data_IF_974204891443
#
_entry.id   IF_974204891443
#
_cell.length_a   1.000
_cell.length_b   1.000
_cell.length_c   1.000
_cell.angle_alpha   90.00
_cell.angle_beta   90.00
_cell.angle_gamma   90.00
#
_symmetry.space_group_name_H-M   'P 1'
#
loop_
_entity.id
_entity.type
_entity.pdbx_description
1 polymer ?
#
# COMPACT_ATOMS: atom_id res chain seq x y z
N UNK A 1 -1.98 -19.43 9.65
CA UNK A 1 -1.67 -19.38 8.16
C UNK A 1 -2.41 -18.15 7.68
N UNK A 2 -1.76 -17.64 6.98
CA UNK A 2 -2.83 -16.15 6.08
C UNK A 2 -2.38 -17.30 4.15
N UNK A 3 -3.78 -17.10 4.45
CA UNK A 3 -4.65 -17.97 2.97
C UNK A 3 -4.30 -16.98 1.76
N UNK A 4 -4.27 -17.14 0.14
CA UNK A 4 -4.59 -16.27 -0.43
C UNK A 4 -5.57 -16.80 -0.91
N UNK A 5 -6.91 -16.11 -1.38
CA UNK A 5 -7.59 -16.77 -2.04
C UNK A 5 -8.07 -16.46 -3.35
N UNK A 6 -8.49 -17.09 -4.44
CA UNK A 6 -8.24 -16.78 -6.05
C UNK A 6 -9.68 -16.40 -5.90
N UNK A 7 -10.47 -15.43 -7.00
CA UNK A 7 -11.56 -15.09 -7.36
C UNK A 7 -11.65 -15.30 -8.90
N UNK A 8 -11.45 -16.30 -9.37
CA UNK A 8 -11.48 -17.02 -10.87
C UNK A 8 -12.89 -16.41 -11.94
N UNK A 9 -12.94 -15.36 -12.70
CA UNK A 9 -13.39 -15.15 -13.39
C UNK A 9 -13.41 -15.32 -14.59
N UNK A 10 -14.54 -15.88 -15.90
CA UNK A 10 -14.82 -16.09 -17.23
C UNK A 10 -14.06 -17.00 -17.74
N UNK A 11 -13.86 -17.83 -16.62
CA UNK A 11 -13.53 -19.38 -17.23
C UNK A 11 -13.86 -20.53 -16.04
N UNK A 12 -14.67 -21.31 -15.95
CA UNK A 12 -15.35 -22.37 -15.80
C UNK A 12 -14.39 -23.50 -15.08
N UNK A 13 -13.90 -23.62 -16.25
CA UNK A 13 -12.47 -24.75 -16.94
C UNK A 13 -11.42 -24.43 -15.42
N UNK A 14 -10.79 -23.38 -15.73
CA UNK A 14 -9.53 -22.80 -15.09
C UNK A 14 -10.00 -22.93 -13.53
N UNK A 15 -11.14 -22.62 -13.06
CA UNK A 15 -11.49 -22.33 -12.02
C UNK A 15 -11.29 -24.31 -11.16
N UNK A 16 -12.26 -25.05 -11.93
CA UNK A 16 -11.66 -26.33 -11.64
C UNK A 16 -10.45 -27.28 -11.61
N UNK A 17 -9.65 -26.71 -12.12
CA UNK A 17 -7.65 -26.96 -12.56
C UNK A 17 -7.52 -26.40 -11.25
N UNK A 18 -7.44 -25.17 -10.81
CA UNK A 18 -6.88 -24.96 -9.78
C UNK A 18 -7.62 -25.25 -8.48
N UNK A 19 -8.83 -25.81 -8.80
CA UNK A 19 -9.56 -26.33 -7.31
C UNK A 19 -8.93 -27.90 -6.88
N UNK A 20 -8.70 -28.49 -7.94
CA UNK A 20 -8.25 -29.97 -8.67
C UNK A 20 -6.73 -30.14 -7.80
N UNK A 21 -5.86 -29.16 -8.73
CA UNK A 21 -4.62 -28.79 -7.95
C UNK A 21 -4.13 -28.59 -6.26
N UNK A 22 -5.51 -28.23 -5.51
CA UNK A 22 -5.16 -27.67 -4.39
C UNK A 22 -4.43 -26.72 -4.44
N UNK A 23 -4.33 -25.34 -5.52
CA UNK A 23 -3.38 -24.03 -5.38
C UNK A 23 -3.42 -23.58 -4.18
N UNK A 24 -4.51 -23.43 -3.48
CA UNK A 24 -5.24 -22.64 -2.43
C UNK A 24 -4.48 -23.02 -1.07
N UNK A 25 -4.13 -24.13 -1.27
CA UNK A 25 -3.33 -24.33 -0.45
C UNK A 25 -1.19 -24.36 -0.42
N UNK A 26 -1.49 -24.43 -1.80
CA UNK A 26 0.04 -24.16 -1.85
C UNK A 26 0.64 -22.79 -2.10
N UNK A 27 -0.35 -21.72 -1.90
CA UNK A 27 0.43 -19.87 -2.32
C UNK A 27 0.27 -19.99 -0.59
N UNK A 28 1.30 -20.86 0.06
CA UNK A 28 2.11 -20.18 1.28
C UNK A 28 3.23 -19.20 0.08
N UNK A 29 3.04 -17.74 1.16
CA UNK A 29 4.33 -16.88 0.44
C UNK A 29 5.42 -17.13 1.04
N UNK A 30 6.45 -17.41 0.03
CA UNK A 30 7.89 -17.70 0.18
C UNK A 30 8.63 -16.27 1.19
N UNK A 31 8.76 -17.43 2.65
CA UNK A 31 9.45 -16.42 3.24
C UNK A 31 8.75 -16.11 4.14
N UNK A 32 8.29 -16.60 5.06
CA UNK A 32 7.31 -16.24 6.52
C UNK A 32 8.38 -16.53 7.94
N UNK A 33 9.61 -15.79 8.25
CA UNK A 33 9.65 -15.25 9.28
C UNK A 33 9.25 -14.38 9.88
N UNK A 34 8.09 -14.24 10.82
CA UNK A 34 7.18 -13.55 11.27
C UNK A 34 6.89 -11.82 11.39
N UNK A 35 6.01 -12.28 9.96
CA UNK A 35 5.10 -11.07 10.17
C UNK A 35 3.28 -11.74 10.24
N UNK A 36 2.90 -11.43 11.75
CA UNK A 36 1.47 -11.16 11.92
C UNK A 36 0.85 -10.44 10.80
N UNK A 37 0.41 -11.20 9.79
CA UNK A 37 -0.31 -10.57 8.57
C UNK A 37 -2.00 -11.43 8.90
N UNK A 38 -2.64 -10.79 9.71
CA UNK A 38 -4.25 -11.36 9.92
C UNK A 38 -5.04 -10.85 9.19
N UNK A 39 -4.82 -11.21 7.82
CA UNK A 39 -6.18 -10.60 6.63
C UNK A 39 -5.68 -11.62 5.69
N UNK A 40 -7.01 -12.21 4.97
CA UNK A 40 -6.78 -13.26 3.86
C UNK A 40 -7.09 -12.60 2.63
N UNK A 41 -6.18 -12.47 1.71
CA UNK A 41 -5.60 -11.84 1.00
C UNK A 41 -6.96 -11.92 -0.74
N UNK A 42 -7.50 -11.29 -0.96
CA UNK A 42 -8.32 -11.97 -2.32
C UNK A 42 -7.59 -11.69 -3.48
N UNK A 43 -6.90 -12.23 -4.37
CA UNK A 43 -6.65 -12.01 -5.94
C UNK A 43 -7.86 -12.44 -6.48
N UNK A 44 -7.89 -11.61 -8.00
CA UNK A 44 -8.71 -11.57 -8.91
C UNK A 44 -8.01 -12.16 -9.72
N UNK A 45 -8.81 -13.08 -10.64
CA UNK A 45 -8.06 -13.67 -11.85
C UNK A 45 -9.25 -13.58 -13.07
N UNK A 46 -8.74 -13.02 -14.33
CA UNK A 46 -10.04 -12.39 -14.98
C UNK A 46 -9.57 -12.75 -16.04
N UNK A 47 -10.21 -13.84 -16.65
CA UNK A 47 -9.67 -14.38 -18.21
C UNK A 47 -10.72 -13.01 -19.24
N UNK A 48 -10.08 -11.72 -19.44
CA UNK A 48 -10.30 -11.03 -20.04
C UNK A 48 -10.80 -10.88 -21.17
N UNK A 49 -10.96 -11.68 -22.26
CA UNK A 49 -11.29 -11.53 -23.15
C UNK A 49 -13.27 -12.35 -23.12
N UNK A 50 -12.94 -13.37 -22.02
CA UNK A 50 -14.51 -14.07 -22.10
C UNK A 50 -15.47 -13.07 -20.92
N UNK A 51 -14.67 -11.89 -20.73
CA UNK A 51 -15.49 -10.83 -19.61
C UNK A 51 -16.19 -9.43 -20.66
N UNK A 52 -17.12 -8.90 -20.52
CA UNK A 52 -17.29 -7.52 -21.04
C UNK A 52 -16.41 -6.52 -20.31
N UNK A 53 -16.22 -6.17 -21.46
CA UNK A 53 -14.46 -4.67 -20.90
C UNK A 53 -15.60 -4.13 -19.63
N UNK A 54 -16.73 -3.58 -19.34
CA UNK A 54 -16.94 -3.10 -19.04
C UNK A 54 -16.68 -3.53 -17.43
N UNK A 55 -16.93 -4.75 -17.22
CA UNK A 55 -16.68 -5.81 -16.27
C UNK A 55 -15.14 -5.75 -15.87
N UNK A 56 -14.71 -6.06 -16.66
CA UNK A 56 -12.63 -5.77 -16.49
C UNK A 56 -12.20 -4.25 -16.28
N UNK A 57 -12.88 -3.22 -16.63
CA UNK A 57 -12.69 -1.70 -16.04
C UNK A 57 -13.33 -1.32 -14.57
N UNK A 58 -14.37 -2.16 -14.39
CA UNK A 58 -14.71 -2.06 -12.80
C UNK A 58 -13.54 -2.96 -11.88
N UNK A 59 -13.38 -4.19 -12.31
CA UNK A 59 -12.26 -4.79 -11.15
C UNK A 59 -10.75 -4.01 -11.54
N UNK A 60 -10.32 -3.67 -12.42
CA UNK A 60 -9.63 -2.42 -12.19
C UNK A 60 -9.58 -1.34 -11.04
N UNK A 61 -10.78 -1.17 -11.31
CA UNK A 61 -10.77 0.03 -10.17
C UNK A 61 -10.77 0.46 -8.82
N UNK A 62 -11.09 -1.13 -8.27
CA UNK A 62 -11.05 -1.40 -7.39
C UNK A 62 -9.66 -1.94 -6.20
N UNK A 63 -9.26 -2.09 -5.48
CA UNK A 63 -8.11 -1.80 -4.60
C UNK A 63 -7.29 -3.18 -4.41
N UNK A 64 -7.84 -4.55 -4.75
CA UNK A 64 -7.73 -5.76 -4.67
C UNK A 64 -6.34 -5.90 -5.86
N UNK A 65 -5.95 -6.80 -5.64
CA UNK A 65 -4.79 -7.29 -6.54
C UNK A 65 -5.33 -8.26 -7.94
N UNK A 66 -4.60 -8.02 -9.04
CA UNK A 66 -5.73 -8.28 -10.36
C UNK A 66 -5.11 -8.78 -10.99
N UNK A 67 -5.20 -10.10 -11.49
CA UNK A 67 -4.51 -11.06 -12.70
C UNK A 67 -5.39 -10.40 -13.93
N UNK A 68 -5.05 -10.24 -14.86
CA UNK A 68 -5.54 -10.62 -16.04
C UNK A 68 -4.99 -11.08 -17.17
N UNK A 69 -5.42 -12.73 -17.46
CA UNK A 69 -4.97 -13.32 -18.31
C UNK A 69 -5.98 -13.10 -20.06
N UNK A 70 -5.17 -13.03 -20.90
CA UNK A 70 -4.96 -12.20 -22.04
C UNK A 70 -4.68 -13.44 -22.86
N UNK A 71 -5.39 -13.91 -23.84
CA UNK A 71 -4.54 -14.35 -25.09
C UNK A 71 -3.85 -13.67 -26.00
N UNK A 72 -4.03 -12.58 -26.16
CA UNK A 72 -3.04 -11.26 -26.90
C UNK A 72 -3.41 -10.50 -25.88
N UNK A 73 -1.80 -10.05 -26.02
CA UNK A 73 -1.06 -8.56 -25.28
C UNK A 73 -1.88 -7.39 -25.79
N UNK A 74 -2.00 -7.52 -26.91
CA UNK A 74 -2.65 -6.64 -27.43
C UNK A 74 -4.13 -5.95 -27.12
N UNK A 75 -4.95 -6.71 -26.41
CA UNK A 75 -5.85 -6.35 -25.42
C UNK A 75 -5.68 -5.20 -24.59
N UNK A 76 -4.73 -4.69 -24.04
CA UNK A 76 -4.45 -4.22 -23.09
C UNK A 76 -4.26 -2.48 -23.90
N UNK A 77 -3.70 -2.44 -25.18
CA UNK A 77 -3.70 -1.33 -25.60
C UNK A 77 -4.99 -1.14 -26.42
N UNK A 78 -5.55 -2.00 -27.13
CA UNK A 78 -6.97 -1.72 -27.61
C UNK A 78 -8.20 -1.53 -26.82
N UNK A 79 -8.06 -1.90 -25.56
CA UNK A 79 -8.94 -1.25 -24.86
C UNK A 79 -8.72 -0.36 -24.17
N UNK A 80 -7.31 0.28 -23.94
CA UNK A 80 -6.43 1.68 -23.21
C UNK A 80 -6.89 1.35 -21.97
N UNK A 81 -6.23 0.28 -21.20
CA UNK A 81 -6.17 -0.40 -19.70
C UNK A 81 -4.71 -0.23 -19.40
N UNK A 82 -4.95 0.86 -17.91
CA UNK A 82 -4.30 0.95 -17.38
C UNK A 82 -4.04 0.47 -16.08
N UNK A 83 -3.37 -0.35 -16.13
CA UNK A 83 -2.75 -1.26 -15.01
C UNK A 83 -1.96 -0.50 -13.86
N UNK A 84 -1.86 -0.97 -12.31
CA UNK A 84 -1.29 -0.37 -11.32
C UNK A 84 -0.37 -1.39 -10.52
N UNK A 85 0.18 -0.88 -9.91
CA UNK A 85 1.49 -1.74 -9.39
C UNK A 85 1.12 -3.08 -8.74
N UNK A 86 -0.05 -3.38 -8.93
CA UNK A 86 -0.85 -4.74 -7.83
C UNK A 86 -1.60 -5.38 -9.19
N UNK A 87 -1.40 -5.12 -10.01
CA UNK A 87 -2.53 -5.53 -11.20
C UNK A 87 -1.23 -5.94 -12.45
N UNK A 88 -1.62 -7.11 -12.69
CA UNK A 88 -0.77 -7.53 -14.00
C UNK A 88 -1.27 -7.95 -15.29
N UNK A 89 -0.74 -8.39 -16.43
CA UNK A 89 -1.52 -9.28 -17.77
C UNK A 89 -0.45 -10.23 -17.99
N UNK A 90 -0.77 -11.40 -17.89
CA UNK A 90 -0.22 -12.86 -18.35
C UNK A 90 -0.92 -13.44 -19.60
N UNK A 91 0.01 -13.16 -20.80
CA UNK A 91 -0.70 -14.21 -22.14
C UNK A 91 -0.32 -15.81 -21.52
N UNK A 92 -1.38 -16.18 -22.52
CA UNK A 92 -1.74 -17.67 -22.64
C UNK A 92 -0.91 -18.10 -23.47
N UNK A 93 -1.00 -19.59 -23.56
CA UNK A 93 -1.15 -20.48 -22.15
C UNK A 93 0.52 -20.17 -21.24
N UNK A 94 0.22 -20.30 -19.88
CA UNK A 94 0.95 -20.08 -18.66
C UNK A 94 1.16 -21.52 -17.97
N UNK A 95 2.57 -21.59 -17.53
CA UNK A 95 2.88 -22.55 -16.87
C UNK A 95 2.44 -22.55 -15.44
N UNK A 96 1.98 -23.64 -14.78
CA UNK A 96 1.46 -23.64 -13.60
C UNK A 96 2.07 -22.69 -12.76
N UNK A 97 3.72 -23.26 -12.56
CA UNK A 97 4.49 -22.96 -11.48
C UNK A 97 5.27 -21.98 -11.66
N UNK A 98 5.09 -21.32 -12.79
CA UNK A 98 5.47 -19.48 -13.08
C UNK A 98 4.33 -18.89 -12.82
N UNK A 99 2.71 -19.63 -12.58
CA UNK A 99 1.60 -18.26 -12.48
C UNK A 99 1.95 -18.58 -10.82
N UNK A 100 1.91 -19.92 -10.05
CA UNK A 100 1.92 -19.73 -9.00
C UNK A 100 3.20 -18.38 -8.67
N UNK A 101 4.40 -18.64 -8.86
CA UNK A 101 5.49 -17.54 -8.55
C UNK A 101 5.03 -16.20 -8.96
N UNK A 102 4.39 -15.98 -9.56
CA UNK A 102 3.88 -14.91 -10.20
C UNK A 102 3.08 -13.98 -8.57
N UNK A 103 2.13 -14.63 -8.87
CA UNK A 103 1.18 -14.33 -7.89
C UNK A 103 1.62 -14.55 -6.22
N UNK A 104 2.71 -15.16 -6.01
CA UNK A 104 3.45 -14.98 -5.19
C UNK A 104 3.64 -13.29 -4.82
N UNK A 105 4.92 -12.93 -6.32
CA UNK A 105 5.50 -11.60 -6.15
C UNK A 105 4.29 -10.98 -5.88
N UNK A 106 3.19 -10.74 -6.63
CA UNK A 106 2.35 -10.31 -6.61
C UNK A 106 0.88 -9.62 -5.07
N UNK A 107 1.11 -10.72 -4.64
CA UNK A 107 0.70 -10.58 -3.30
C UNK A 107 2.04 -9.83 -2.42
N UNK A 108 3.22 -10.43 -2.37
CA UNK A 108 4.12 -9.40 -1.47
C UNK A 108 4.12 -7.92 -2.31
N UNK A 109 3.98 -7.69 -3.03
CA UNK A 109 4.49 -6.01 -3.52
C UNK A 109 3.11 -5.44 -3.10
N UNK A 110 1.74 -6.38 -3.37
CA UNK A 110 0.56 -5.17 -2.59
C UNK A 110 0.52 -5.48 -1.12
N UNK A 111 1.45 -6.60 -0.42
CA UNK A 111 1.36 -6.31 0.86
C UNK A 111 2.04 -5.07 1.42
N UNK A 112 3.34 -4.97 0.23
CA UNK A 112 4.42 -4.06 1.07
C UNK A 112 4.08 -2.74 0.57
N UNK A 113 3.02 -2.40 -0.70
CA UNK A 113 2.08 -1.49 -0.98
C UNK A 113 1.36 -0.50 0.01
N UNK A 114 0.35 -1.54 0.41
CA UNK A 114 -1.05 -1.62 1.07
C UNK A 114 0.03 -1.22 3.07
N UNK A 115 0.79 -1.75 3.00
CA UNK A 115 1.65 -1.58 4.99
C UNK A 115 2.49 -0.20 4.34
N UNK A 116 2.65 0.56 3.04
CA UNK A 116 3.17 1.46 3.45
C UNK A 116 2.37 2.81 3.50
N UNK A 117 1.11 2.35 2.83
CA UNK A 117 0.19 3.72 2.95
C UNK A 117 -0.47 3.91 4.16
N UNK A 118 -0.79 5.26 4.63
CA UNK A 118 -1.70 4.95 6.37
C UNK A 118 -2.46 6.57 5.53
N UNK A 119 -3.60 6.83 6.29
CA UNK A 119 -4.29 7.64 6.30
C UNK A 119 -4.47 7.87 7.58
N UNK A 120 -4.36 9.58 7.49
CA UNK A 120 -3.97 10.56 8.71
C UNK A 120 -4.79 11.40 8.73
N UNK A 121 -6.03 11.86 9.67
CA UNK A 121 -7.03 13.09 8.87
C UNK A 121 -7.22 13.47 7.49
N UNK A 122 -7.73 12.57 6.73
CA UNK A 122 -7.68 12.39 5.49
C UNK A 122 -6.59 12.38 4.34
N UNK A 123 -5.55 12.74 5.09
CA UNK A 123 -4.26 12.73 4.28
C UNK A 123 -3.60 11.00 4.08
N UNK A 124 -3.18 10.65 3.03
CA UNK A 124 -2.33 9.71 2.47
C UNK A 124 -1.07 9.61 2.49
N UNK A 125 -0.74 8.91 3.15
CA UNK A 125 1.11 9.06 3.92
C UNK A 125 1.98 7.96 3.42
N UNK A 126 2.80 7.86 2.22
CA UNK A 126 3.26 6.91 1.80
C UNK A 126 5.04 7.02 2.46
N UNK A 127 5.04 6.02 3.12
CA UNK A 127 6.40 5.52 4.20
C UNK A 127 7.25 4.95 3.42
N UNK A 128 7.45 4.76 1.98
CA UNK A 128 7.98 3.89 1.34
C UNK A 128 8.50 5.27 0.14
N UNK A 129 8.12 6.19 0.10
CA UNK A 129 8.06 6.89 -1.11
C UNK A 129 8.50 8.35 -0.35
N UNK A 130 8.30 8.61 1.18
CA UNK A 130 8.27 9.66 2.40
C UNK A 130 7.57 11.17 1.37
N UNK A 131 6.26 10.22 1.33
CA UNK A 131 5.46 11.84 0.65
C UNK A 131 4.06 11.66 1.51
N UNK A 132 4.00 12.84 1.59
CA UNK A 132 1.90 13.13 2.01
C UNK A 132 1.09 13.77 0.92
N UNK A 133 -0.01 12.80 0.97
CA UNK A 133 -1.03 13.15 -0.24
C UNK A 133 -2.16 13.38 0.25
N UNK A 134 -3.04 14.83 -0.02
CA UNK A 134 -4.44 15.03 -0.22
C UNK A 134 -5.15 15.37 -1.45
N UNK A 135 -5.72 14.86 -2.05
CA UNK A 135 -6.65 15.28 -3.18
C UNK A 135 -5.32 15.01 -4.47
N UNK A 136 -5.45 15.79 -5.43
CA UNK A 136 -4.64 15.78 -6.29
C UNK A 136 -3.02 16.00 -5.74
N UNK A 137 -2.51 16.92 -4.78
CA UNK A 137 -1.53 17.09 -4.41
C UNK A 137 -0.47 16.10 -3.69
N UNK A 138 0.86 16.18 -4.04
CA UNK A 138 1.46 14.99 -3.72
C UNK A 138 2.80 16.04 -3.07
N UNK A 139 3.11 15.78 -1.90
CA UNK A 139 4.43 16.37 -1.25
C UNK A 139 5.55 15.55 -1.18
N UNK A 140 6.88 15.65 -0.61
CA UNK A 140 7.44 14.41 -0.37
C UNK A 140 8.11 15.41 1.09
N UNK A 141 8.06 14.00 1.97
CA UNK A 141 8.82 14.35 3.40
C UNK A 141 9.99 14.25 3.42
N UNK A 142 10.88 14.65 4.23
CA UNK A 142 11.98 14.54 5.05
C UNK A 142 12.49 13.04 6.14
N UNK A 143 13.04 12.34 6.26
CA UNK A 143 12.84 11.17 7.19
C UNK A 143 12.39 11.58 8.42
N UNK A 144 12.48 12.99 9.19
CA UNK A 144 12.50 13.50 10.43
C UNK A 144 10.93 14.09 10.59
N UNK A 145 10.19 14.43 9.33
CA UNK A 145 9.06 14.83 9.31
C UNK A 145 8.72 13.36 9.19
N UNK A 146 8.64 12.57 8.33
CA UNK A 146 7.95 11.44 8.39
C UNK A 146 7.88 10.53 9.76
N UNK A 147 9.17 10.59 10.34
CA UNK A 147 9.15 9.81 12.07
C UNK A 147 8.05 10.37 12.88
N UNK A 148 7.96 11.95 12.73
CA UNK A 148 7.42 13.08 13.63
C UNK A 148 5.87 12.90 13.59
N UNK A 149 5.66 12.38 11.70
CA UNK A 149 4.03 12.14 11.81
C UNK A 149 3.64 10.52 12.38
N UNK A 150 4.46 9.71 12.23
CA UNK A 150 3.72 8.37 12.81
C UNK A 150 4.63 8.15 14.11
N UNK A 151 4.71 8.61 14.50
CA UNK A 151 5.15 8.43 16.63
C UNK A 151 4.18 8.85 16.59
N UNK A 152 3.63 10.42 16.06
CA UNK A 152 2.47 11.30 16.92
C UNK A 152 1.06 10.31 16.62
N UNK A 153 0.79 9.58 15.31
CA UNK A 153 -0.05 9.25 14.84
C UNK A 153 -0.49 7.59 15.94
N UNK A 154 0.43 7.13 16.37
CA UNK A 154 0.25 6.20 17.13
C UNK A 154 -0.05 6.39 18.72
N UNK A 155 0.05 7.56 19.13
CA UNK A 155 0.11 8.07 20.58
C UNK A 155 -1.20 9.40 20.84
N UNK A 156 -1.44 9.93 22.01
CA UNK A 156 -2.51 10.21 22.50
C UNK A 156 -1.84 11.74 23.25
N UNK A 157 -0.91 12.39 22.61
CA UNK A 157 -0.15 13.54 22.69
C UNK A 157 1.31 13.28 23.27
N UNK A 158 1.94 13.60 22.60
CA UNK A 158 3.15 13.77 23.34
C UNK A 158 4.28 14.80 23.71
N UNK A 159 5.23 14.88 24.68
CA UNK A 159 5.69 15.58 24.82
C UNK A 159 7.12 15.90 24.00
N UNK A 160 7.62 16.90 24.30
CA UNK A 160 8.78 17.50 23.38
C UNK A 160 10.01 16.57 23.63
N UNK A 161 9.82 16.42 24.95
CA UNK A 161 11.59 15.38 25.76
C UNK A 161 10.93 14.03 25.27
N UNK A 162 9.55 13.52 24.97
CA UNK A 162 9.70 12.48 24.73
C UNK A 162 9.69 12.18 23.05
N UNK A 163 9.59 13.26 22.25
CA UNK A 163 9.41 13.45 20.71
C UNK A 163 11.38 13.60 20.24
N UNK A 164 11.61 13.83 20.84
CA UNK A 164 13.94 14.55 20.80
C UNK A 164 14.38 13.10 21.56
N UNK A 165 13.75 12.22 22.42
CA UNK A 165 14.38 10.84 22.42
C UNK A 165 13.88 9.82 21.45
N UNK A 166 12.95 9.37 20.85
CA UNK A 166 12.47 8.42 20.47
C UNK A 166 12.90 8.58 18.83
N UNK A 167 12.79 10.18 18.54
CA UNK A 167 13.47 10.27 17.00
C UNK A 167 14.89 10.81 16.23
N UNK A 168 15.28 11.24 17.59
CA UNK A 168 16.69 12.31 17.27
C UNK A 168 17.41 11.44 18.28
N UNK A 169 17.01 10.27 18.99
CA UNK A 169 17.91 9.72 19.95
C UNK A 169 18.83 10.40 21.32
N UNK A 170 18.67 11.74 20.93
CA UNK A 170 19.27 12.89 21.93
C UNK A 170 18.94 12.00 23.74
N UNK A 171 20.00 12.19 24.39
CA UNK A 171 20.42 12.19 25.62
C UNK A 171 19.51 13.67 26.09
N UNK A 172 18.88 13.42 27.52
CA UNK A 172 18.38 14.72 27.85
C UNK A 172 19.63 15.96 27.70
N UNK A 173 19.72 17.13 27.33
CA UNK A 173 20.64 18.11 27.46
C UNK A 173 21.19 19.03 26.45
N UNK A 174 20.94 17.86 25.25
CA UNK A 174 21.37 18.33 23.89
C UNK A 174 20.28 19.22 22.85
N UNK A 175 20.82 19.93 22.30
CA UNK A 175 19.99 21.09 21.35
C UNK A 175 18.86 20.81 21.11
N UNK A 176 17.70 21.29 21.72
CA UNK A 176 16.02 21.34 21.40
C UNK A 176 15.74 22.00 20.42
N UNK A 177 16.55 22.61 19.26
CA UNK A 177 16.19 23.36 18.54
C UNK A 177 16.08 22.51 17.06
N UNK A 178 16.58 21.42 16.86
CA UNK A 178 16.18 20.37 15.89
C UNK A 178 15.26 19.82 15.87
N UNK A 179 14.37 19.67 16.83
CA UNK A 179 12.64 19.25 16.35
C UNK A 179 11.94 20.59 16.39
N UNK A 180 12.11 21.54 17.13
CA UNK A 180 11.22 22.93 16.42
C UNK A 180 11.67 22.89 15.05
N UNK A 181 13.28 23.12 15.00
CA UNK A 181 13.56 23.67 13.43
C UNK A 181 12.15 22.53 11.99
N UNK A 182 12.15 21.09 12.59
CA UNK A 182 11.58 19.83 11.52
C UNK A 182 10.33 20.14 11.71
N UNK A 183 9.90 20.63 13.17
CA UNK A 183 8.15 20.61 12.93
C UNK A 183 7.69 22.39 12.28
N UNK A 184 9.10 23.33 12.38
CA UNK A 184 8.08 24.30 12.14
C UNK A 184 8.41 24.11 10.32
N UNK A 185 8.98 23.07 9.97
CA UNK A 185 9.26 23.24 8.49
C UNK A 185 8.28 22.15 8.38
N UNK A 186 8.05 21.10 8.76
CA UNK A 186 6.61 20.21 8.56
C UNK A 186 4.88 21.21 8.38
N UNK A 187 5.05 22.09 9.62
CA UNK A 187 3.70 22.92 9.62
C UNK A 187 4.05 24.04 8.52
N UNK A 188 5.08 24.48 8.53
CA UNK A 188 4.80 25.35 6.81
C UNK A 188 4.55 24.91 5.64
N UNK A 189 5.28 23.43 5.95
CA UNK A 189 4.88 22.28 4.13
C UNK A 189 3.54 22.11 4.46
N UNK A 190 2.74 21.71 5.50
CA UNK A 190 1.17 21.08 5.45
C UNK A 190 0.39 22.93 5.28
N UNK A 191 0.69 24.10 5.68
CA UNK A 191 0.34 24.93 5.26
C UNK A 191 0.41 25.54 4.01
N UNK A 192 1.47 25.43 3.51
CA UNK A 192 1.59 26.14 2.41
C UNK A 192 1.05 24.97 1.02
N UNK A 193 0.97 24.03 1.12
CA UNK A 193 0.41 22.72 0.13
C UNK A 193 -0.99 22.63 0.01
N UNK A 194 -1.67 22.38 1.46
CA UNK A 194 -2.58 21.30 1.99
C UNK A 194 -3.62 22.76 2.59
N UNK A 195 -3.08 24.16 2.85
CA UNK A 195 -4.30 25.37 3.80
C UNK A 195 -4.53 24.58 5.12
N UNK A 196 -4.15 23.44 5.75
CA UNK A 196 -4.28 23.22 6.84
C UNK A 196 -3.51 23.55 8.05
N UNK A 197 -3.68 24.60 8.61
CA UNK A 197 -2.59 25.26 10.12
C UNK A 197 -2.57 24.04 11.31
N UNK A 198 -3.85 23.39 11.18
CA UNK A 198 -3.93 21.94 12.33
C UNK A 198 -3.91 20.61 11.93
N UNK A 199 -2.84 20.53 11.30
CA UNK A 199 -2.43 19.03 11.30
C UNK A 199 -1.75 18.98 12.34
N UNK A 200 -0.40 19.61 12.84
CA UNK A 200 0.02 19.22 14.39
C UNK A 200 -0.46 20.13 15.13
N UNK A 201 -0.85 19.99 16.13
CA UNK A 201 -1.26 21.08 17.19
C UNK A 201 -0.53 20.76 18.24
N UNK A 202 -0.43 22.21 19.42
CA UNK A 202 0.07 22.10 20.85
C UNK A 202 -0.94 21.80 21.51
N UNK A 203 -0.87 21.44 22.51
CA UNK A 203 -1.71 22.15 23.67
C UNK A 203 -1.55 21.18 25.04
N UNK A 204 -1.34 22.15 26.17
CA UNK A 204 -0.69 22.13 27.66
C UNK A 204 0.87 21.34 27.36
N UNK A 205 1.76 21.90 26.81
CA UNK A 205 2.95 21.50 26.20
C UNK A 205 2.99 19.67 25.55
N UNK A 206 2.01 19.23 25.15
CA UNK A 206 1.68 18.11 24.25
C UNK A 206 1.68 18.31 22.78
N UNK A 207 1.92 17.38 21.90
CA UNK A 207 1.67 17.52 20.36
C UNK A 207 0.95 16.57 20.13
N UNK A 208 0.27 17.28 19.48
CA UNK A 208 -0.78 15.79 18.68
C UNK A 208 -0.61 16.18 16.93
N UNK A 209 -1.41 15.11 16.16
CA UNK A 209 -2.28 15.02 14.76
C UNK A 209 -3.42 15.00 15.16
#
# INVERSE_FOLDING_TARGET
MNSIHLSILGSKLFSNILNELELENLLNPIGQENFNINKNISVKVLFAENLKIREVKNFLLESDPVVLLLEDKSYIKNNNLNLRDFQISLELPIEILSFKEILNILVAKYNFLKKSRIIIKGYEIDSNERSIKKNKIKVKLTEKELELILVLKNNNGLSKSFLLKSIWKYNIGLDTHAFETHLHRLRKKISKYFLDENFIIEKNSLYYL
#
